data_IF_375554242908
#
_entry.id   IF_375554242908
#
_cell.length_a   1.000
_cell.length_b   1.000
_cell.length_c   1.000
_cell.angle_alpha   90.00
_cell.angle_beta   90.00
_cell.angle_gamma   90.00
#
_symmetry.space_group_name_H-M   'P 1'
#
loop_
_entity.id
_entity.type
_entity.pdbx_description
1 polymer ?
#
# COMPACT_ATOMS: atom_id res chain seq x y z
N UNK A 1 21.82 -20.37 19.69
CA UNK A 1 22.47 -19.21 20.95
C UNK A 1 21.10 -19.11 21.88
N UNK A 2 20.85 -19.41 22.54
CA UNK A 2 19.94 -19.35 23.63
C UNK A 2 20.53 -17.33 24.19
N UNK A 3 20.01 -16.52 23.59
CA UNK A 3 19.73 -15.25 23.60
C UNK A 3 18.94 -14.73 24.96
N UNK A 4 19.85 -14.87 25.89
CA UNK A 4 19.37 -13.91 27.66
C UNK A 4 18.52 -13.19 27.15
N UNK A 5 17.30 -12.41 27.06
CA UNK A 5 16.19 -12.09 26.96
C UNK A 5 17.15 -10.46 27.85
N UNK A 6 17.86 -9.38 26.58
CA UNK A 6 17.93 -7.98 27.61
C UNK A 6 16.83 -7.00 26.71
N UNK A 7 15.82 -6.56 27.32
CA UNK A 7 14.82 -5.85 26.73
C UNK A 7 15.63 -4.68 26.70
N UNK A 8 15.35 -3.92 25.58
CA UNK A 8 15.93 -2.70 24.56
C UNK A 8 17.19 -3.35 24.06
N UNK A 9 17.76 -4.22 24.01
CA UNK A 9 18.85 -4.38 23.34
C UNK A 9 19.27 -4.96 21.88
N UNK A 10 17.81 -5.15 21.60
CA UNK A 10 17.71 -5.31 19.72
C UNK A 10 17.70 -3.80 19.37
N UNK A 11 16.46 -2.68 19.98
CA UNK A 11 16.44 -1.34 19.36
C UNK A 11 17.66 -0.75 19.60
N UNK A 12 18.54 -0.84 20.54
CA UNK A 12 20.00 -0.34 21.14
C UNK A 12 20.66 -0.67 19.75
N UNK A 13 20.78 -1.95 19.34
CA UNK A 13 21.45 -2.54 17.79
C UNK A 13 21.21 -2.06 16.86
N UNK A 14 19.95 -1.78 16.50
CA UNK A 14 19.57 -1.33 15.16
C UNK A 14 19.35 0.68 15.27
N UNK A 15 19.22 0.91 16.15
CA UNK A 15 19.48 2.50 16.25
C UNK A 15 21.63 2.61 16.07
N UNK A 16 21.98 2.21 16.40
CA UNK A 16 23.80 1.58 16.19
C UNK A 16 24.12 1.84 15.05
N UNK A 17 23.44 0.64 14.44
CA UNK A 17 23.37 0.20 12.95
C UNK A 17 22.90 1.81 11.95
N UNK A 18 22.21 2.21 12.04
CA UNK A 18 21.02 2.85 11.39
C UNK A 18 22.05 4.42 11.51
N UNK A 19 22.67 4.50 12.63
CA UNK A 19 23.10 5.97 12.67
C UNK A 19 24.56 5.78 12.28
N UNK A 20 25.22 4.96 11.95
CA UNK A 20 26.92 5.08 11.15
C UNK A 20 26.28 5.64 9.27
N UNK A 21 25.05 4.75 9.13
CA UNK A 21 24.53 4.77 7.67
C UNK A 21 24.04 6.08 6.74
N UNK A 22 23.35 6.43 8.25
CA UNK A 22 22.29 8.14 8.43
C UNK A 22 22.68 9.21 7.26
N UNK A 23 24.66 9.71 7.63
CA UNK A 23 25.09 10.41 7.34
C UNK A 23 25.11 10.75 5.76
N UNK A 24 25.27 9.09 5.74
CA UNK A 24 26.39 8.83 4.10
C UNK A 24 24.96 9.05 3.51
N UNK A 25 23.52 8.33 3.82
CA UNK A 25 22.54 8.27 3.19
C UNK A 25 21.92 9.75 2.47
N UNK A 26 22.14 11.16 3.24
CA UNK A 26 21.75 12.36 3.18
C UNK A 26 22.70 13.02 1.98
N UNK A 27 24.38 12.71 2.34
CA UNK A 27 25.69 12.90 1.76
C UNK A 27 25.49 12.23 0.25
N UNK A 28 24.94 10.77 -0.12
CA UNK A 28 24.91 10.54 -1.28
C UNK A 28 23.27 10.68 -1.85
N UNK A 29 22.25 11.25 -1.30
CA UNK A 29 21.16 11.68 -1.66
C UNK A 29 21.77 12.49 -2.92
N UNK A 30 22.22 14.19 -2.00
CA UNK A 30 22.26 15.05 -2.48
C UNK A 30 23.49 14.81 -3.89
N UNK A 31 24.50 13.84 -3.52
CA UNK A 31 25.14 13.82 -5.13
C UNK A 31 24.79 13.42 -6.12
N UNK A 32 23.72 12.46 -6.00
CA UNK A 32 22.87 11.85 -6.70
C UNK A 32 21.85 12.99 -7.53
N UNK A 33 22.06 13.90 -7.23
CA UNK A 33 21.29 15.40 -8.01
C UNK A 33 19.66 14.81 -9.05
N UNK A 34 19.80 14.82 -10.28
CA UNK A 34 18.52 14.85 -10.61
C UNK A 34 18.59 13.05 -11.16
N UNK A 35 19.76 12.07 -10.71
CA UNK A 35 19.45 10.55 -11.22
C UNK A 35 18.19 10.13 -10.13
N UNK A 36 18.34 10.51 -8.62
CA UNK A 36 16.84 10.15 -7.94
C UNK A 36 15.74 10.57 -8.51
N UNK A 37 15.44 11.36 -9.80
CA UNK A 37 14.16 12.38 -9.77
C UNK A 37 13.49 10.50 -10.79
N UNK A 38 14.10 10.39 -11.48
CA UNK A 38 13.42 9.19 -11.88
C UNK A 38 12.92 7.89 -11.23
N UNK A 39 13.92 7.42 -10.60
CA UNK A 39 13.27 6.10 -9.45
C UNK A 39 12.28 6.89 -8.46
N UNK A 40 12.45 8.26 -8.04
CA UNK A 40 11.12 8.72 -7.23
C UNK A 40 9.83 8.71 -7.84
N UNK A 41 9.84 9.35 -9.15
CA UNK A 41 9.26 9.63 -9.97
C UNK A 41 7.82 8.30 -10.00
N UNK A 42 8.46 6.99 -10.60
CA UNK A 42 8.24 5.85 -10.60
C UNK A 42 7.70 5.05 -9.26
N UNK A 43 8.47 5.38 -8.40
CA UNK A 43 7.73 4.93 -7.09
C UNK A 43 6.64 5.73 -6.35
N UNK A 44 6.58 7.16 -6.72
CA UNK A 44 5.26 7.89 -6.48
C UNK A 44 4.18 7.43 -7.20
N UNK A 45 4.22 6.96 -8.52
CA UNK A 45 2.90 6.70 -9.01
C UNK A 45 3.03 5.35 -8.78
N UNK A 46 3.63 4.01 -8.38
CA UNK A 46 3.79 2.94 -8.11
C UNK A 46 2.95 2.82 -6.76
N UNK A 47 3.07 3.59 -6.03
CA UNK A 47 2.48 3.65 -4.54
C UNK A 47 1.09 4.54 -4.14
N UNK A 48 1.11 5.52 -5.29
CA UNK A 48 0.26 6.34 -4.95
C UNK A 48 -1.37 5.81 -5.74
N UNK A 49 -1.52 4.62 -6.85
CA UNK A 49 -2.63 4.27 -7.77
C UNK A 49 -2.85 3.29 -6.39
N UNK A 50 -2.62 2.44 -6.22
CA UNK A 50 -2.96 1.45 -4.93
C UNK A 50 -3.71 1.96 -3.70
N UNK A 51 -3.14 3.48 -3.34
CA UNK A 51 -3.45 3.82 -1.99
C UNK A 51 -4.69 4.80 -2.56
N UNK A 52 -4.76 4.86 -3.69
CA UNK A 52 -5.87 5.66 -4.44
C UNK A 52 -7.17 4.18 -4.44
N UNK A 53 -6.63 3.30 -4.95
CA UNK A 53 -7.85 2.31 -4.98
C UNK A 53 -7.99 1.90 -3.22
N UNK A 54 -7.50 1.50 -2.63
CA UNK A 54 -7.69 0.76 -1.43
C UNK A 54 -8.35 2.36 -0.58
N UNK A 55 -8.27 3.88 -0.66
CA UNK A 55 -8.84 4.83 -0.16
C UNK A 55 -10.41 4.91 -0.55
N UNK A 56 -10.25 4.42 -2.27
CA UNK A 56 -11.53 4.60 -2.74
C UNK A 56 -12.70 3.34 -2.00
N UNK A 57 -12.14 2.45 -1.80
CA UNK A 57 -13.04 1.04 -1.43
C UNK A 57 -13.31 1.31 0.18
N UNK A 58 -12.33 2.28 0.69
CA UNK A 58 -12.68 2.29 1.93
C UNK A 58 -13.80 3.32 2.13
N UNK A 59 -13.96 4.06 1.64
CA UNK A 59 -14.86 5.37 1.19
C UNK A 59 -16.99 4.82 0.80
N UNK A 60 -16.36 3.68 0.22
CA UNK A 60 -17.30 3.05 -0.35
C UNK A 60 -17.78 2.34 1.02
N UNK A 61 -17.03 1.68 1.56
CA UNK A 61 -17.07 0.59 2.77
C UNK A 61 -17.77 0.98 4.03
N UNK A 62 -16.96 1.96 3.96
CA UNK A 62 -17.13 2.77 5.21
C UNK A 62 -18.88 4.31 5.08
N UNK A 63 -19.51 4.01 4.47
CA UNK A 63 -20.21 4.84 3.82
C UNK A 63 -19.71 6.59 3.79
N UNK A 64 -18.35 6.73 3.27
CA UNK A 64 -17.92 8.18 3.35
C UNK A 64 -17.36 8.69 4.89
N UNK A 65 -17.46 7.71 5.52
CA UNK A 65 -16.09 8.03 6.83
C UNK A 65 -15.12 8.31 6.62
N UNK A 66 -13.91 7.39 6.17
CA UNK A 66 -13.12 7.36 5.79
C UNK A 66 -12.72 7.32 4.15
N UNK A 67 -12.18 8.90 3.63
CA UNK A 67 -12.27 8.83 2.42
C UNK A 67 -10.67 8.83 1.47
N UNK A 68 -10.74 8.49 0.14
CA UNK A 68 -9.58 8.48 -0.61
C UNK A 68 -8.29 9.54 0.00
N UNK A 69 -8.77 10.38 -0.18
CA UNK A 69 -7.76 11.85 0.51
C UNK A 69 -7.36 11.70 1.34
N UNK A 70 -8.32 11.45 2.58
CA UNK A 70 -7.98 10.95 3.98
C UNK A 70 -6.09 9.75 4.28
N UNK A 71 -6.81 8.77 3.29
CA UNK A 71 -6.08 7.76 3.18
C UNK A 71 -4.86 7.68 2.12
N UNK A 72 -4.65 8.99 1.49
CA UNK A 72 -3.46 9.25 0.62
C UNK A 72 -2.46 10.02 1.33
N UNK A 73 -3.31 11.10 2.40
CA UNK A 73 -2.84 12.16 3.15
C UNK A 73 -1.90 11.62 4.55
N UNK A 74 -2.65 10.57 4.83
CA UNK A 74 -2.43 9.43 6.19
C UNK A 74 -0.68 8.95 5.51
N UNK A 75 -1.42 8.06 4.14
CA UNK A 75 0.46 7.40 3.79
C UNK A 75 1.37 8.38 3.25
N UNK A 76 0.97 9.55 3.21
CA UNK A 76 2.08 10.59 2.95
C UNK A 76 2.53 10.60 4.18
N UNK A 77 2.28 11.27 5.15
CA UNK A 77 2.60 12.12 6.26
C UNK A 77 3.35 10.74 7.42
N UNK A 78 2.86 9.67 6.92
CA UNK A 78 3.47 8.54 7.48
C UNK A 78 4.87 8.06 6.89
N UNK A 79 4.95 8.30 5.69
CA UNK A 79 5.96 7.98 4.62
C UNK A 79 7.17 8.87 4.83
N UNK A 80 6.52 10.24 5.23
CA UNK A 80 8.14 11.18 5.18
C UNK A 80 8.26 11.11 6.40
N UNK A 81 7.66 10.51 7.74
CA UNK A 81 8.16 10.54 9.12
C UNK A 81 8.91 9.20 9.01
N UNK A 82 8.40 8.01 8.35
CA UNK A 82 8.94 7.13 8.09
C UNK A 82 10.47 7.20 7.71
N UNK A 83 10.51 7.93 6.46
CA UNK A 83 11.95 8.00 5.65
C UNK A 83 12.95 8.69 6.32
N UNK A 84 12.03 9.86 7.03
CA UNK A 84 13.49 10.67 8.34
C UNK A 84 13.71 9.53 9.23
N UNK A 85 12.84 8.79 10.31
CA UNK A 85 13.25 8.29 11.55
C UNK A 85 13.52 6.78 11.31
N UNK A 86 12.94 5.85 10.31
CA UNK A 86 12.65 4.67 10.24
C UNK A 86 14.34 4.13 10.26
N UNK A 87 14.18 2.71 10.64
CA UNK A 87 15.38 1.82 10.33
C UNK A 87 15.87 1.07 8.84
N UNK A 88 15.10 1.36 8.01
CA UNK A 88 14.93 1.07 6.53
C UNK A 88 14.35 2.06 5.73
N UNK A 89 15.11 3.25 5.36
CA UNK A 89 15.09 3.91 4.31
C UNK A 89 13.95 3.41 2.70
N UNK A 90 14.31 2.45 2.39
CA UNK A 90 13.72 1.46 1.04
C UNK A 90 12.92 1.35 1.34
N UNK A 91 11.90 0.77 2.95
CA UNK A 91 10.59 0.08 2.63
C UNK A 91 9.74 1.40 2.12
N UNK A 92 9.04 0.97 1.31
CA UNK A 92 7.93 1.61 0.90
C UNK A 92 6.70 1.64 2.03
N UNK A 93 6.32 2.53 2.54
CA UNK A 93 5.19 2.34 3.63
C UNK A 93 3.49 2.67 2.68
N UNK A 94 2.61 1.89 3.05
CA UNK A 94 1.63 2.11 2.09
C UNK A 94 0.54 1.34 2.96
N UNK A 95 -1.12 1.39 2.43
CA UNK A 95 -2.26 0.60 2.88
C UNK A 95 -2.19 -0.61 2.18
N UNK A 96 -2.16 -1.55 2.90
CA UNK A 96 -2.59 -2.91 1.69
C UNK A 96 -3.79 -3.25 2.21
N UNK A 97 -4.22 -4.52 1.48
CA UNK A 97 -5.87 -4.87 1.56
C UNK A 97 -6.05 -5.26 2.72
N UNK A 98 -5.26 -6.30 3.35
CA UNK A 98 -5.65 -6.61 5.20
C UNK A 98 -5.79 -5.53 6.01
N UNK A 99 -5.30 -4.26 5.74
CA UNK A 99 -5.90 -2.88 6.78
C UNK A 99 -7.41 -2.39 6.54
N UNK A 100 -7.23 -2.70 4.97
CA UNK A 100 -8.59 -2.28 4.58
C UNK A 100 -9.77 -3.15 5.03
N UNK A 101 -9.60 -4.51 4.79
CA UNK A 101 -10.72 -5.59 5.18
C UNK A 101 -11.13 -5.11 6.78
N UNK A 102 -9.65 -5.15 7.75
CA UNK A 102 -9.83 -4.80 8.96
C UNK A 102 -10.80 -3.36 9.71
N UNK A 103 -10.70 -2.30 8.77
CA UNK A 103 -11.02 -1.02 8.90
C UNK A 103 -12.67 -1.31 8.77
N UNK A 104 -13.06 -2.07 7.17
CA UNK A 104 -14.29 -2.35 7.31
C UNK A 104 -14.93 -3.26 8.28
N UNK A 105 -14.46 -4.09 8.62
CA UNK A 105 -15.11 -5.26 9.51
C UNK A 105 -15.62 -4.20 11.13
N UNK A 106 -14.21 -3.27 11.52
CA UNK A 106 -14.25 -2.52 12.31
C UNK A 106 -15.52 -1.87 12.31
N UNK A 107 -15.67 -0.90 10.51
CA UNK A 107 -16.87 -0.09 11.00
C UNK A 107 -18.41 -0.84 10.79
N UNK A 108 -18.75 -1.97 10.18
CA UNK A 108 -19.12 -2.96 10.77
C UNK A 108 -20.09 -3.45 12.21
N UNK A 109 -18.74 -3.57 12.76
CA UNK A 109 -18.93 -3.88 13.98
C UNK A 109 -19.42 -2.73 14.97
N UNK A 110 -18.68 -1.37 14.67
CA UNK A 110 -19.07 -0.02 15.06
C UNK A 110 -21.14 0.34 14.97
N UNK A 111 -21.43 -0.15 13.68
CA UNK A 111 -22.43 -0.19 12.89
C UNK A 111 -23.47 -0.68 13.74
N UNK A 112 -23.38 -2.33 14.03
CA UNK A 112 -23.67 -3.28 14.23
C UNK A 112 -24.41 -2.62 15.80
N UNK A 113 -23.35 -1.98 16.90
CA UNK A 113 -23.89 -1.80 18.14
C UNK A 113 -24.36 -0.41 18.60
N UNK A 114 -25.68 -0.32 18.60
CA UNK A 114 -26.68 0.56 19.50
C UNK A 114 -26.18 1.42 20.14
N UNK A 115 -25.01 1.34 21.28
CA UNK A 115 -24.51 2.37 22.05
C UNK A 115 -23.07 3.14 20.91
N UNK A 116 -22.59 2.48 19.66
CA UNK A 116 -21.57 3.47 19.22
C UNK A 116 -21.70 4.27 17.83
N UNK A 117 -22.59 3.35 17.52
CA UNK A 117 -23.03 3.99 15.90
C UNK A 117 -22.00 4.47 14.86
N UNK A 118 -22.25 5.36 14.16
CA UNK A 118 -21.48 5.75 12.75
C UNK A 118 -20.67 6.79 13.62
N UNK A 119 -21.41 7.63 14.09
CA UNK A 119 -20.78 8.72 14.79
C UNK A 119 -19.20 9.08 15.03
N UNK A 120 -19.35 7.64 16.70
CA UNK A 120 -18.11 7.66 17.29
C UNK A 120 -17.17 6.40 16.87
N UNK A 121 -17.75 6.09 15.58
CA UNK A 121 -16.42 5.07 14.69
C UNK A 121 -15.15 5.92 14.72
N UNK A 122 -14.97 7.15 14.52
CA UNK A 122 -13.48 7.31 14.30
C UNK A 122 -12.86 7.85 15.62
N UNK A 123 -13.53 7.97 16.92
CA UNK A 123 -12.66 7.92 17.93
C UNK A 123 -12.65 7.19 18.40
N UNK A 124 -13.83 5.73 18.49
CA UNK A 124 -13.42 4.35 18.67
C UNK A 124 -12.33 3.73 18.00
N UNK A 125 -11.90 4.18 16.82
CA UNK A 125 -11.03 3.54 16.03
C UNK A 125 -9.56 4.40 16.50
N UNK A 126 -9.38 5.70 16.63
CA UNK A 126 -8.60 6.08 17.48
C UNK A 126 -8.03 5.18 19.03
N UNK A 127 -8.97 4.75 19.83
CA UNK A 127 -8.81 3.93 20.83
C UNK A 127 -8.00 2.31 20.65
N UNK A 128 -8.31 1.85 19.37
CA UNK A 128 -7.96 0.96 18.46
C UNK A 128 -6.22 1.06 18.50
N UNK A 129 -6.08 2.18 17.72
CA UNK A 129 -4.42 2.78 17.44
C UNK A 129 -3.76 2.46 18.90
N UNK A 130 -4.23 3.58 19.95
CA UNK A 130 -3.86 3.41 21.17
C UNK A 130 -3.15 2.34 21.20
N UNK A 131 -3.94 1.32 22.06
CA UNK A 131 -4.01 -0.07 21.94
C UNK A 131 -2.75 -0.74 21.29
N UNK A 132 -3.09 -0.91 20.16
CA UNK A 132 -2.05 -1.14 18.73
C UNK A 132 -1.08 -0.45 18.82
N UNK A 133 -0.59 0.56 19.45
CA UNK A 133 0.80 0.94 19.16
C UNK A 133 1.37 1.10 20.94
N UNK A 134 0.52 0.64 22.00
CA UNK A 134 1.12 0.13 22.94
C UNK A 134 1.51 -1.42 22.92
N UNK A 135 0.74 -2.28 22.33
CA UNK A 135 1.24 -3.71 22.08
C UNK A 135 2.40 -3.44 20.99
N UNK A 136 2.78 -2.97 20.19
CA UNK A 136 3.85 -2.36 19.00
C UNK A 136 5.22 -2.28 20.36
N UNK A 137 4.90 -1.25 20.90
CA UNK A 137 5.72 -0.95 21.82
C UNK A 137 6.64 -2.16 22.48
N UNK A 138 5.41 -2.44 23.04
CA UNK A 138 5.70 -3.83 24.04
C UNK A 138 6.37 -5.36 23.69
N UNK A 139 5.91 -5.15 22.44
CA UNK A 139 6.48 -6.37 21.01
C UNK A 139 8.12 -5.95 20.83
N UNK A 140 8.07 -4.84 20.62
CA UNK A 140 9.69 -4.12 20.38
C UNK A 140 10.83 -4.06 21.91
N UNK A 141 10.06 -3.82 23.03
CA UNK A 141 10.85 -4.24 24.04
C UNK A 141 11.05 -5.55 24.47
N UNK A 142 10.19 -6.26 23.79
CA UNK A 142 10.50 -7.63 24.01
C UNK A 142 11.14 -8.43 22.76
N UNK A 143 11.84 -7.54 21.89
CA UNK A 143 12.50 -8.22 21.17
C UNK A 143 11.73 -9.19 20.14
N UNK A 144 10.61 -9.38 20.20
CA UNK A 144 9.69 -9.97 19.31
C UNK A 144 10.58 -9.98 17.70
N UNK A 145 11.01 -8.59 17.35
CA UNK A 145 12.06 -8.90 16.32
C UNK A 145 12.46 -10.32 15.91
N UNK A 146 13.13 -10.72 16.72
CA UNK A 146 14.00 -12.20 17.07
C UNK A 146 12.54 -13.52 16.44
N UNK A 147 11.70 -13.39 16.26
CA UNK A 147 10.62 -14.13 15.78
C UNK A 147 11.19 -14.39 13.96
N UNK A 148 11.18 -13.37 13.30
CA UNK A 148 11.34 -12.79 12.03
C UNK A 148 11.91 -14.20 11.27
N UNK A 149 13.41 -14.30 12.26
CA UNK A 149 13.92 -15.11 11.74
C UNK A 149 13.88 -16.62 11.57
N UNK A 150 12.72 -16.89 12.22
CA UNK A 150 11.83 -18.16 12.15
C UNK A 150 10.59 -18.44 10.70
N UNK A 151 10.57 -17.13 10.19
CA UNK A 151 9.69 -17.01 9.01
C UNK A 151 10.65 -17.57 7.63
N UNK A 152 9.88 -18.69 7.07
CA UNK A 152 10.82 -19.67 6.26
C UNK A 152 9.95 -18.80 4.95
N UNK A 153 11.29 -19.28 3.70
CA UNK A 153 10.69 -18.59 2.50
C UNK A 153 9.23 -19.08 1.88
N UNK A 154 8.93 -20.58 2.52
CA UNK A 154 7.60 -21.02 1.59
C UNK A 154 6.60 -20.20 2.84
N UNK A 155 6.52 -19.28 4.06
CA UNK A 155 5.36 -18.62 4.31
C UNK A 155 6.06 -17.42 3.54
N UNK A 156 6.70 -16.82 3.85
CA UNK A 156 6.62 -15.57 2.77
C UNK A 156 6.34 -15.96 0.98
N UNK A 157 6.40 -16.43 0.33
CA UNK A 157 5.67 -17.39 -0.60
C UNK A 157 4.06 -17.16 -0.54
N UNK A 158 4.01 -17.99 0.26
CA UNK A 158 2.35 -18.22 0.53
C UNK A 158 2.01 -16.98 0.70
N UNK A 159 2.36 -16.15 1.96
CA UNK A 159 1.79 -14.69 1.72
C UNK A 159 1.41 -13.72 0.88
N UNK A 160 3.15 -13.65 0.10
CA UNK A 160 2.52 -13.21 -1.54
C UNK A 160 1.74 -13.28 -1.98
N UNK A 161 1.87 -14.97 -2.34
CA UNK A 161 0.31 -15.32 -3.22
C UNK A 161 -0.77 -15.02 -2.64
N UNK A 162 -1.25 -14.93 -1.20
CA UNK A 162 -2.49 -14.58 -0.43
C UNK A 162 -3.04 -13.07 -1.04
N UNK A 163 -1.83 -12.10 -0.77
CA UNK A 163 -2.29 -11.29 -1.13
C UNK A 163 -1.93 -10.27 -2.63
N UNK A 164 -1.53 -11.25 -3.47
CA UNK A 164 -1.97 -11.33 -4.80
C UNK A 164 -3.47 -11.80 -5.46
N UNK A 165 -3.68 -12.96 -4.79
CA UNK A 165 -4.88 -13.28 -4.63
C UNK A 165 -6.46 -12.54 -4.57
N UNK A 166 -5.97 -11.85 -3.24
CA UNK A 166 -6.72 -10.82 -2.50
C UNK A 166 -6.78 -9.65 -3.73
N UNK A 167 -6.07 -9.07 -4.07
CA UNK A 167 -5.91 -7.96 -5.11
C UNK A 167 -6.49 -8.54 -5.97
N UNK A 168 -6.62 -9.61 -6.70
CA UNK A 168 -6.93 -9.92 -8.09
C UNK A 168 -8.92 -9.93 -7.85
N UNK A 169 -9.16 -10.38 -6.82
CA UNK A 169 -10.36 -10.35 -6.25
C UNK A 169 -10.84 -8.94 -6.26
N UNK A 170 -10.48 -8.34 -5.27
CA UNK A 170 -11.01 -6.87 -5.24
C UNK A 170 -10.67 -6.15 -7.15
N UNK A 171 -10.14 -6.25 -7.75
CA UNK A 171 -10.45 -5.99 -8.86
C UNK A 171 -11.22 -6.32 -9.76
N UNK A 172 -11.84 -7.95 -9.97
CA UNK A 172 -13.04 -8.65 -10.04
C UNK A 172 -13.98 -8.23 -9.67
N UNK A 173 -14.28 -7.42 -8.50
CA UNK A 173 -15.97 -6.95 -7.31
C UNK A 173 -15.14 -5.53 -7.62
N UNK A 174 -14.41 -4.69 -7.96
CA UNK A 174 -14.44 -3.39 -8.82
C UNK A 174 -15.00 -3.72 -9.88
N UNK A 175 -14.82 -4.31 -10.88
CA UNK A 175 -15.45 -4.30 -12.20
C UNK A 175 -17.01 -4.64 -12.51
N UNK A 176 -16.98 -5.78 -11.38
CA UNK A 176 -18.31 -5.81 -11.33
C UNK A 176 -19.51 -4.65 -10.19
N UNK A 177 -19.04 -4.03 -9.66
CA UNK A 177 -19.64 -2.90 -9.20
C UNK A 177 -19.90 -1.77 -10.60
N UNK A 178 -19.08 -1.14 -11.04
CA UNK A 178 -19.53 -0.28 -12.28
C UNK A 178 -20.73 -0.94 -13.38
N UNK A 179 -20.85 -2.20 -12.93
CA UNK A 179 -22.48 -2.39 -13.87
C UNK A 179 -23.86 -2.15 -12.57
N UNK A 180 -23.15 -2.27 -11.62
CA UNK A 180 -23.74 -2.10 -10.24
C UNK A 180 -24.50 -0.64 -10.13
N UNK A 181 -25.60 -0.38 -9.38
CA UNK A 181 -26.10 0.90 -8.95
C UNK A 181 -25.32 1.37 -7.23
N UNK A 182 -24.46 2.25 -7.36
CA UNK A 182 -23.70 2.56 -6.03
C UNK A 182 -24.89 2.60 -4.90
N UNK A 183 -25.32 2.15 -3.61
CA UNK A 183 -26.24 2.16 -2.65
C UNK A 183 -26.60 3.94 -2.50
N UNK A 184 -25.10 4.47 -2.26
CA UNK A 184 -25.71 6.24 -1.67
C UNK A 184 -25.87 6.83 -2.94
N UNK A 185 -25.84 6.67 -4.51
CA UNK A 185 -26.22 7.69 -4.87
C UNK A 185 -27.89 7.70 -5.29
N UNK A 186 -28.35 8.87 -5.51
CA UNK A 186 -29.60 8.94 -6.28
C UNK A 186 -30.25 7.79 -7.19
N UNK A 187 -30.91 6.88 -6.91
CA UNK A 187 -31.51 5.87 -7.97
C UNK A 187 -31.84 6.21 -9.51
N UNK A 188 -32.17 7.27 -9.92
CA UNK A 188 -32.92 8.12 -10.79
C UNK A 188 -32.17 9.00 -10.97
N UNK A 189 -31.27 9.29 -10.67
CA UNK A 189 -29.61 10.27 -11.69
C UNK A 189 -29.82 9.55 -13.21
N UNK A 190 -29.21 10.40 -14.07
CA UNK A 190 -29.40 10.21 -15.36
C UNK A 190 -28.30 9.41 -15.84
N UNK A 191 -26.98 9.22 -14.81
CA UNK A 191 -25.92 8.09 -15.30
C UNK A 191 -26.56 6.68 -14.44
N UNK A 192 -27.47 6.64 -13.83
CA UNK A 192 -28.02 5.59 -13.78
C UNK A 192 -29.62 5.05 -14.36
N UNK A 193 -29.04 5.60 -15.57
CA UNK A 193 -30.31 4.90 -16.73
C UNK A 193 -29.75 3.41 -16.87
N UNK A 194 -30.49 2.36 -17.74
CA UNK A 194 -29.81 1.55 -17.61
C UNK A 194 -29.19 1.38 -18.90
N UNK A 195 -29.23 2.15 -19.93
CA UNK A 195 -28.41 2.53 -20.99
C UNK A 195 -26.92 2.65 -21.03
N UNK A 196 -27.00 3.80 -20.01
CA UNK A 196 -25.75 4.40 -19.23
C UNK A 196 -24.90 3.27 -18.17
N UNK A 197 -25.89 2.66 -17.41
CA UNK A 197 -24.94 1.67 -16.63
C UNK A 197 -23.93 0.50 -17.05
N UNK A 198 -24.89 0.34 -18.23
CA UNK A 198 -24.38 -1.13 -19.18
C UNK A 198 -23.48 -0.22 -19.77
N UNK A 199 -23.19 0.84 -20.63
CA UNK A 199 -22.06 1.41 -21.35
C UNK A 199 -21.36 1.98 -20.66
N UNK A 200 -20.90 2.67 -19.72
CA UNK A 200 -20.02 2.09 -18.31
C UNK A 200 -19.52 1.00 -17.60
N UNK A 201 -19.92 0.32 -17.30
CA UNK A 201 -19.51 -1.05 -17.27
C UNK A 201 -18.54 -1.86 -18.43
N UNK A 202 -19.27 -1.79 -19.83
CA UNK A 202 -18.62 -1.88 -20.75
C UNK A 202 -17.43 -1.54 -21.25
N UNK A 203 -17.10 0.07 -20.67
CA UNK A 203 -16.31 1.33 -20.82
C UNK A 203 -15.22 0.90 -19.94
N UNK A 204 -15.65 -0.03 -18.73
CA UNK A 204 -14.65 -0.11 -17.46
C UNK A 204 -13.63 -1.51 -17.53
N UNK A 205 -14.70 -2.51 -18.69
CA UNK A 205 -14.28 -3.95 -19.28
C UNK A 205 -13.38 -3.27 -20.10
N UNK A 206 -13.57 -2.67 -20.76
CA UNK A 206 -12.36 -2.33 -22.33
C UNK A 206 -10.82 -1.60 -21.78
N UNK A 207 -11.31 -0.81 -20.40
CA UNK A 207 -10.19 -0.29 -20.22
C UNK A 207 -8.84 -0.79 -19.14
N UNK A 208 -9.79 -2.03 -18.13
CA UNK A 208 -9.39 -2.94 -17.79
C UNK A 208 -8.71 -3.83 -18.17
N UNK A 209 -8.97 -4.28 -19.56
CA UNK A 209 -8.07 -5.41 -19.86
C UNK A 209 -7.51 -4.65 -20.89
N UNK A 210 -7.78 -3.79 -21.45
CA UNK A 210 -6.77 -2.84 -22.44
C UNK A 210 -5.27 -2.14 -21.76
N UNK A 211 -5.39 -1.70 -19.89
CA UNK A 211 -5.10 -1.40 -19.20
C UNK A 211 -3.64 -2.51 -18.61
N UNK A 212 -4.36 -4.06 -19.00
CA UNK A 212 -3.67 -4.88 -18.02
C UNK A 212 -2.89 -5.68 -19.20
N UNK A 213 -3.46 -5.20 -20.80
CA UNK A 213 -2.58 -6.08 -21.81
C UNK A 213 -1.18 -5.06 -21.81
N UNK A 214 -1.65 -3.39 -22.07
CA UNK A 214 -0.25 -2.77 -21.85
C UNK A 214 0.84 -2.74 -21.10
N UNK A 215 -0.04 -3.17 -19.36
CA UNK A 215 1.28 -3.25 -18.24
C UNK A 215 1.81 -4.25 -18.74
N UNK A 216 1.24 -5.55 -19.09
CA UNK A 216 2.21 -6.86 -19.68
C UNK A 216 2.89 -6.60 -20.62
N UNK A 217 2.48 -5.88 -21.73
CA UNK A 217 3.87 -5.23 -22.56
C UNK A 217 5.15 -4.75 -22.21
N UNK A 218 4.59 -3.54 -21.31
CA UNK A 218 5.61 -2.92 -21.20
C UNK A 218 6.23 -3.40 -19.87
N UNK A 219 6.45 -4.82 -18.89
CA UNK A 219 6.90 -5.59 -18.46
C UNK A 219 7.81 -6.23 -19.35
N UNK A 220 7.07 -7.04 -20.16
CA UNK A 220 8.26 -7.99 -21.61
C UNK A 220 9.04 -6.46 -22.50
N UNK A 221 8.85 -5.08 -22.74
CA UNK A 221 9.51 -4.25 -23.13
C UNK A 221 11.25 -4.32 -22.78
N UNK A 222 11.39 -4.55 -21.80
CA UNK A 222 12.69 -5.08 -21.63
C UNK A 222 13.77 -5.64 -22.34
N UNK A 223 12.83 -6.98 -22.56
CA UNK A 223 13.37 -8.38 -23.84
C UNK A 223 12.90 -8.36 -25.45
N UNK A 224 12.09 -6.38 -25.80
CA UNK A 224 11.85 -6.77 -26.71
C UNK A 224 12.72 -5.88 -27.95
N UNK A 225 12.95 -7.09 -29.13
CA UNK A 225 14.33 -7.22 -30.20
C UNK A 225 14.20 -6.16 -30.87
N UNK A 226 13.35 -5.04 -31.01
CA UNK A 226 13.19 -3.97 -32.35
C UNK A 226 12.99 -2.56 -31.23
N UNK A 227 13.08 -2.69 -29.81
CA UNK A 227 13.00 -1.08 -29.01
C UNK A 227 14.22 -0.38 -29.46
N UNK A 228 14.61 0.67 -29.80
CA UNK A 228 15.76 1.51 -29.80
C UNK A 228 16.71 1.61 -28.08
N UNK A 229 17.89 1.22 -28.06
CA UNK A 229 18.39 1.05 -27.15
C UNK A 229 18.39 2.59 -25.80
N UNK A 230 18.44 3.32 -26.22
CA UNK A 230 18.16 4.89 -25.69
C UNK A 230 16.68 4.62 -24.71
N UNK A 231 15.94 4.60 -25.25
CA UNK A 231 14.17 4.29 -24.41
C UNK A 231 14.16 2.93 -23.86
N UNK A 232 15.28 2.21 -23.91
CA UNK A 232 15.17 0.97 -22.92
C UNK A 232 16.06 1.23 -21.84
N UNK A 233 17.22 1.87 -22.14
CA UNK A 233 18.10 2.50 -20.68
C UNK A 233 17.43 3.05 -19.73
N UNK A 234 16.38 3.90 -20.33
CA UNK A 234 15.67 4.88 -19.04
C UNK A 234 14.74 3.82 -18.36
N UNK A 235 14.08 3.10 -18.92
CA UNK A 235 12.99 1.92 -18.19
C UNK A 235 13.98 0.75 -17.80
N UNK A 236 15.74 0.76 -18.08
CA UNK A 236 16.68 -0.40 -16.78
C UNK A 236 17.23 0.62 -16.15
N UNK A 237 17.47 2.20 -16.16
CA UNK A 237 17.92 3.07 -15.12
C UNK A 237 16.77 3.28 -13.90
N UNK A 238 15.23 2.96 -13.56
CA UNK A 238 14.39 3.23 -13.19
C UNK A 238 14.32 1.59 -12.29
N UNK A 239 14.91 0.41 -13.00
CA UNK A 239 14.47 -0.89 -12.55
C UNK A 239 15.53 -1.14 -11.53
N UNK A 240 16.97 -0.66 -12.16
CA UNK A 240 18.33 -0.94 -11.78
C UNK A 240 18.26 -0.69 -10.44
N UNK A 241 17.65 0.45 -9.77
CA UNK A 241 17.22 0.75 -8.27
C UNK A 241 17.12 0.31 -7.13
N UNK A 242 16.25 -0.99 -7.96
CA UNK A 242 15.68 -1.74 -7.12
C UNK A 242 16.58 -3.64 -7.28
N UNK A 243 17.18 -3.89 -8.30
CA UNK A 243 18.34 -4.88 -8.30
C UNK A 243 19.45 -4.61 -8.80
N UNK A 244 20.34 -4.33 -7.36
CA UNK A 244 22.08 -3.77 -7.31
C UNK A 244 22.61 -5.07 -7.69
N UNK A 245 22.25 -6.16 -8.25
CA UNK A 245 23.28 -7.82 -8.25
C UNK A 245 22.29 -8.31 -9.05
N UNK A 246 22.61 -7.70 -10.59
CA UNK A 246 23.09 -8.58 -11.54
C UNK A 246 23.76 -8.02 -12.61
#
# INVERSE_FOLDING_TARGET
MEESFVPFRGIKNDLRGRLMCYKQDWTGGFRAGFRILAPTTYIFFASAIPVISFGEQLDRDTDGVLTAVQTLASTALCGIIHSIIGGQPLLILGVAEPTVIMYTFMFKFAKSRPDLGSKLFLAWTGWVCVWTAVLLFLLAILGACSIINRFTRVAGELFGLLIAMLFMQEAIRGLVHEFGIPGRENPNAIEFQSSWRFANGMFALVLSFGLLLTALRSRKARSWRYGSGKSMNYYLYITNFFHPYS
#
